data_IF_907763738125
#
_entry.id   IF_907763738125
#
_cell.length_a   1.000
_cell.length_b   1.000
_cell.length_c   1.000
_cell.angle_alpha   90.00
_cell.angle_beta   90.00
_cell.angle_gamma   90.00
#
_symmetry.space_group_name_H-M   'P 1'
#
loop_
_entity.id
_entity.type
_entity.pdbx_description
1 polymer ?
#
# COMPACT_ATOMS: atom_id res chain seq x y z
N UNK A 1 -38.10 -12.94 -20.95
CA UNK A 1 -36.52 -12.26 -21.49
C UNK A 1 -35.14 -11.93 -20.05
N UNK A 2 -34.46 -12.30 -20.00
CA UNK A 2 -33.76 -11.87 -18.53
C UNK A 2 -33.78 -10.14 -18.32
N UNK A 3 -34.39 -10.75 -16.95
CA UNK A 3 -34.51 -8.95 -16.17
C UNK A 3 -33.75 -8.06 -16.22
N UNK A 4 -32.37 -8.35 -16.39
CA UNK A 4 -31.32 -7.25 -16.70
C UNK A 4 -30.05 -8.06 -17.40
N UNK A 5 -29.40 -6.78 -17.95
CA UNK A 5 -28.29 -7.08 -19.16
C UNK A 5 -26.88 -8.06 -18.06
N UNK A 6 -26.73 -8.13 -17.11
CA UNK A 6 -25.29 -8.60 -16.30
C UNK A 6 -25.91 -8.34 -14.63
N UNK A 7 -25.50 -9.43 -14.01
CA UNK A 7 -25.44 -9.77 -12.65
C UNK A 7 -24.12 -9.62 -12.23
N UNK A 8 -23.61 -9.03 -11.31
CA UNK A 8 -21.96 -8.44 -10.55
C UNK A 8 -22.65 -9.06 -9.21
N UNK A 9 -21.71 -9.92 -8.57
CA UNK A 9 -21.95 -10.79 -7.27
C UNK A 9 -21.39 -10.39 -7.08
N UNK A 10 -21.39 -9.63 -5.16
CA UNK A 10 -20.70 -8.66 -4.64
C UNK A 10 -20.03 -7.37 -4.59
N UNK A 11 -20.68 -6.77 -3.38
CA UNK A 11 -20.50 -4.60 -3.74
C UNK A 11 -19.84 -4.59 -2.93
N UNK A 12 -18.55 -4.97 -2.95
CA UNK A 12 -16.86 -4.38 -2.64
C UNK A 12 -16.70 -3.87 -3.80
N UNK A 13 -15.34 -3.19 -3.63
CA UNK A 13 -14.78 -2.47 -4.44
C UNK A 13 -14.53 -2.67 -5.86
N UNK A 14 -14.47 -3.99 -6.18
CA UNK A 14 -14.03 -4.66 -7.78
C UNK A 14 -15.41 -4.67 -7.68
N UNK A 15 -16.41 -5.18 -7.43
CA UNK A 15 -17.65 -5.68 -7.99
C UNK A 15 -18.14 -4.39 -8.36
N UNK A 16 -18.48 -2.88 -7.27
CA UNK A 16 -19.03 -1.63 -7.66
C UNK A 16 -17.92 -0.77 -8.61
N UNK A 17 -16.64 -1.49 -8.77
CA UNK A 17 -16.17 -1.04 -9.97
C UNK A 17 -16.84 -1.24 -11.11
N UNK A 18 -16.56 -2.78 -11.37
CA UNK A 18 -17.59 -3.50 -12.54
C UNK A 18 -18.69 -2.61 -12.74
N UNK A 19 -19.76 -2.71 -11.44
CA UNK A 19 -21.05 -2.03 -12.26
C UNK A 19 -20.68 -0.80 -12.67
N UNK A 20 -19.98 -0.30 -11.64
CA UNK A 20 -20.17 1.14 -12.64
C UNK A 20 -19.55 1.20 -14.36
N UNK A 21 -18.70 0.39 -14.77
CA UNK A 21 -18.08 0.24 -15.94
C UNK A 21 -19.54 -0.42 -16.56
N UNK A 22 -20.18 -1.34 -16.68
CA UNK A 22 -21.04 -1.74 -17.30
C UNK A 22 -22.36 -0.89 -17.06
N UNK A 23 -22.64 -0.41 -16.11
CA UNK A 23 -23.58 0.79 -16.44
C UNK A 23 -23.51 2.06 -17.19
N UNK A 24 -22.27 2.40 -17.12
CA UNK A 24 -21.71 3.43 -18.05
C UNK A 24 -21.60 3.08 -19.53
N UNK A 25 -21.33 1.70 -20.26
CA UNK A 25 -21.89 0.72 -21.22
C UNK A 25 -23.24 1.17 -21.62
N UNK A 26 -24.45 1.57 -21.06
CA UNK A 26 -25.87 1.33 -21.23
C UNK A 26 -26.47 0.35 -20.41
N UNK A 27 -25.64 -1.14 -19.89
CA UNK A 27 -26.22 -2.31 -19.43
C UNK A 27 -26.67 -1.91 -18.13
N UNK A 28 -28.11 -2.27 -18.00
CA UNK A 28 -29.16 -2.58 -17.14
C UNK A 28 -28.21 -4.08 -15.92
N UNK A 29 -28.00 -3.50 -14.81
CA UNK A 29 -27.10 -4.35 -13.75
C UNK A 29 -27.91 -4.43 -12.96
N UNK A 30 -27.30 -5.66 -12.14
CA UNK A 30 -27.91 -5.89 -10.89
C UNK A 30 -26.90 -6.07 -10.13
N UNK A 31 -26.84 -5.40 -8.92
CA UNK A 31 -25.52 -6.06 -8.04
C UNK A 31 -26.14 -6.83 -6.78
N UNK A 32 -25.36 -7.64 -6.61
CA UNK A 32 -25.95 -8.95 -5.48
C UNK A 32 -24.80 -8.62 -4.35
N UNK A 33 -25.29 -8.47 -3.15
CA UNK A 33 -24.82 -8.71 -1.51
C UNK A 33 -25.25 -9.14 -0.87
N UNK A 34 -23.81 -10.21 -0.05
CA UNK A 34 -24.76 -11.02 0.74
C UNK A 34 -24.41 -11.17 1.87
N UNK A 35 -23.95 -9.34 2.90
CA UNK A 35 -23.55 -8.96 4.20
C UNK A 35 -24.67 -7.76 3.68
N UNK A 36 -25.12 -7.35 5.11
CA UNK A 36 -26.06 -6.36 5.48
C UNK A 36 -25.39 -4.73 4.70
N UNK A 37 -24.36 -4.54 3.94
CA UNK A 37 -24.16 -3.70 3.01
C UNK A 37 -23.11 -3.30 2.37
N UNK A 38 -23.15 -2.68 1.37
CA UNK A 38 -21.90 -2.50 0.47
C UNK A 38 -20.41 -2.00 1.14
N UNK A 39 -19.52 -2.29 0.19
CA UNK A 39 -17.88 -1.46 0.53
C UNK A 39 -17.20 -2.84 1.03
N UNK A 40 -17.75 -4.19 1.58
CA UNK A 40 -16.63 -5.14 1.84
C UNK A 40 -15.34 -4.77 2.66
N UNK A 41 -14.74 -5.12 2.41
CA UNK A 41 -13.80 -4.78 2.95
C UNK A 41 -13.14 -3.24 3.12
N UNK A 42 -13.33 -2.58 2.78
CA UNK A 42 -13.41 -1.20 2.77
C UNK A 42 -14.35 -0.50 3.52
N UNK A 43 -15.43 -1.42 3.91
CA UNK A 43 -16.52 -0.88 5.18
C UNK A 43 -16.02 -0.60 6.58
N UNK A 44 -16.76 0.78 6.86
CA UNK A 44 -16.19 1.40 8.36
C UNK A 44 -17.59 0.97 9.30
N UNK A 45 -17.40 0.49 10.30
CA UNK A 45 -18.77 0.36 11.30
C UNK A 45 -18.58 1.66 12.49
N UNK A 46 -20.11 1.68 12.23
CA UNK A 46 -19.95 3.03 13.42
C UNK A 46 -20.60 2.04 15.57
N UNK A 47 -19.29 1.99 15.79
CA UNK A 47 -20.24 1.04 17.61
C UNK A 47 -19.99 1.95 18.62
N UNK A 48 -20.56 2.62 19.32
CA UNK A 48 -20.53 3.28 20.46
C UNK A 48 -20.50 4.56 20.02
N UNK A 49 -20.60 4.87 18.86
CA UNK A 49 -19.93 6.45 18.52
C UNK A 49 -18.21 6.13 17.86
N UNK A 50 -17.59 5.07 17.80
CA UNK A 50 -16.22 4.34 17.39
C UNK A 50 -16.67 4.24 16.24
N UNK A 51 -15.41 4.59 15.13
CA UNK A 51 -15.44 4.13 13.92
C UNK A 51 -14.53 3.13 13.99
N UNK A 52 -14.82 1.59 13.34
CA UNK A 52 -14.15 0.31 13.30
C UNK A 52 -14.48 0.03 11.60
N UNK A 53 -12.86 0.20 11.65
CA UNK A 53 -12.40 -0.36 9.80
C UNK A 53 -12.70 -1.96 9.72
N UNK A 54 -13.12 -2.24 8.58
CA UNK A 54 -13.32 -4.09 8.77
C UNK A 54 -12.08 -4.40 8.02
N UNK A 55 -11.13 -3.24 7.58
CA UNK A 55 -9.75 -3.79 6.38
C UNK A 55 -8.97 -2.86 6.88
N UNK A 56 -7.88 -2.78 5.69
CA UNK A 56 -7.20 -1.82 5.86
C UNK A 56 -7.06 -0.31 5.09
N UNK A 57 -7.03 0.57 5.86
CA UNK A 57 -7.60 1.69 5.44
C UNK A 57 -6.25 2.65 4.63
N UNK A 58 -5.40 1.94 4.01
CA UNK A 58 -4.62 2.69 3.58
C UNK A 58 -4.46 2.85 1.77
N UNK A 59 -4.57 3.92 1.49
CA UNK A 59 -5.07 4.16 -0.21
C UNK A 59 -3.38 4.60 -0.49
N UNK A 60 -3.17 3.72 -1.36
CA UNK A 60 -2.13 4.50 -2.29
C UNK A 60 -2.33 4.84 -3.28
N UNK A 61 -2.69 6.53 -3.26
CA UNK A 61 -3.17 7.52 -4.47
C UNK A 61 -1.86 7.09 -5.78
N UNK A 62 -0.85 6.97 -5.48
CA UNK A 62 -0.65 6.96 -6.79
C UNK A 62 -1.01 5.31 -8.01
N UNK A 63 -1.93 4.76 -7.52
CA UNK A 63 -2.58 3.60 -8.51
C UNK A 63 -3.46 4.14 -9.75
N UNK A 64 -2.96 4.06 -10.87
CA UNK A 64 -3.70 4.75 -11.96
C UNK A 64 -5.45 4.32 -12.08
N UNK A 65 -5.39 3.22 -12.02
CA UNK A 65 -7.03 2.43 -11.51
C UNK A 65 -7.69 3.05 -10.57
N UNK A 66 -7.02 3.27 -9.45
CA UNK A 66 -7.72 3.99 -8.40
C UNK A 66 -8.04 5.69 -8.92
N UNK A 67 -7.18 6.42 -9.70
CA UNK A 67 -7.51 7.19 -9.35
C UNK A 67 -8.75 7.72 -11.07
N UNK A 68 -8.73 6.41 -11.81
CA UNK A 68 -9.96 6.38 -12.85
C UNK A 68 -11.29 6.17 -12.39
N UNK A 69 -10.95 5.52 -11.24
CA UNK A 69 -12.42 4.93 -10.73
C UNK A 69 -12.81 5.75 -9.04
N UNK A 70 -12.03 6.47 -8.50
CA UNK A 70 -12.60 7.07 -7.06
C UNK A 70 -12.00 8.61 -7.50
N UNK A 71 -13.43 9.24 -6.68
CA UNK A 71 -13.38 10.85 -6.53
C UNK A 71 -12.73 10.89 -5.68
N UNK A 72 -11.12 11.69 -5.71
CA UNK A 72 -9.85 11.83 -4.33
C UNK A 72 -10.65 13.05 -3.42
N UNK A 73 -11.32 13.85 -4.58
CA UNK A 73 -11.56 15.05 -3.76
C UNK A 73 -12.73 14.49 -2.96
N UNK A 74 -13.39 14.01 -2.94
CA UNK A 74 -14.78 13.17 -2.55
C UNK A 74 -14.61 12.54 -1.25
N UNK A 75 -13.19 12.00 -1.21
CA UNK A 75 -12.87 10.74 -0.39
C UNK A 75 -11.99 11.53 1.06
N UNK A 76 -12.05 13.07 1.12
CA UNK A 76 -11.19 13.65 2.19
C UNK A 76 -10.29 12.84 2.74
N UNK A 77 -9.23 12.36 1.32
CA UNK A 77 -8.24 11.44 1.87
C UNK A 77 -7.39 12.57 3.08
N UNK A 78 -6.66 12.12 4.11
CA UNK A 78 -5.25 12.48 4.73
C UNK A 78 -4.58 12.29 4.63
N UNK A 79 -3.06 12.73 4.32
CA UNK A 79 -2.03 12.23 4.22
C UNK A 79 -1.05 12.09 5.47
N UNK A 80 -0.35 10.46 5.65
CA UNK A 80 0.40 10.18 6.39
C UNK A 80 1.84 11.26 6.34
N UNK A 81 2.36 11.01 7.88
CA UNK A 81 3.63 11.66 7.74
C UNK A 81 4.65 10.90 6.88
N UNK A 82 5.66 11.31 5.89
CA UNK A 82 6.51 10.01 5.23
C UNK A 82 7.33 9.20 6.20
N UNK A 83 7.43 8.13 6.37
CA UNK A 83 8.44 8.08 7.18
C UNK A 83 8.01 6.80 7.94
N UNK A 84 8.49 5.93 9.12
CA UNK A 84 8.33 5.18 9.85
C UNK A 84 8.82 5.19 11.49
N UNK A 85 7.97 5.27 12.56
CA UNK A 85 8.40 4.84 13.81
C UNK A 85 9.03 3.48 13.87
N UNK A 86 10.43 3.27 14.05
CA UNK A 86 10.89 1.82 13.83
C UNK A 86 11.68 1.37 15.80
N UNK A 87 11.24 0.96 16.43
CA UNK A 87 11.33 0.23 17.77
C UNK A 87 12.96 -0.39 17.65
N UNK A 88 14.48 -0.29 17.87
CA UNK A 88 15.25 -0.39 18.75
C UNK A 88 15.47 -0.61 19.53
N UNK A 89 16.45 -1.57 20.40
CA UNK A 89 16.50 -1.63 21.61
C UNK A 89 15.36 -0.68 23.00
N UNK A 90 14.49 -1.08 22.64
CA UNK A 90 13.33 -0.18 23.47
C UNK A 90 13.12 0.84 23.24
N UNK A 91 13.71 1.91 22.24
CA UNK A 91 13.14 2.87 22.12
C UNK A 91 13.00 2.61 20.50
N UNK A 92 11.97 4.52 20.34
CA UNK A 92 11.96 4.74 18.79
C UNK A 92 13.05 5.56 18.17
N UNK A 93 12.66 5.23 16.88
CA UNK A 93 13.71 5.95 16.28
C UNK A 93 12.69 6.30 14.58
N UNK A 94 12.82 7.78 14.08
CA UNK A 94 11.95 7.99 13.18
C UNK A 94 12.80 8.22 11.95
N UNK A 95 12.38 7.01 10.97
CA UNK A 95 12.94 6.82 9.92
C UNK A 95 12.49 7.29 8.44
N UNK A 96 12.62 8.74 8.44
CA UNK A 96 12.02 9.42 7.27
C UNK A 96 12.31 9.21 5.57
N UNK A 97 11.48 9.73 4.92
CA UNK A 97 11.42 10.22 3.98
C UNK A 97 11.94 11.34 3.36
N UNK A 98 13.71 11.84 2.91
CA UNK A 98 14.00 12.53 2.85
C UNK A 98 13.55 13.22 1.44
N UNK A 99 13.12 12.49 0.68
CA UNK A 99 12.41 12.58 -1.24
C UNK A 99 11.26 13.55 -0.81
N UNK A 100 10.39 13.13 0.09
CA UNK A 100 8.68 13.84 0.48
C UNK A 100 9.13 14.91 1.28
N UNK A 101 9.83 14.56 2.43
CA UNK A 101 10.51 15.84 3.48
C UNK A 101 11.49 15.97 3.84
N UNK A 102 12.38 16.97 3.55
CA UNK A 102 13.37 17.49 3.63
C UNK A 102 14.26 17.63 5.02
N UNK A 103 13.27 17.76 5.93
CA UNK A 103 13.41 17.81 7.44
C UNK A 103 13.33 16.38 8.16
N UNK A 104 12.94 15.00 7.63
CA UNK A 104 12.78 14.15 8.30
C UNK A 104 14.03 13.66 7.98
N UNK A 105 15.49 13.55 6.87
CA UNK A 105 16.47 13.46 6.98
C UNK A 105 17.21 12.67 7.53
N UNK A 106 17.67 14.55 8.73
CA UNK A 106 18.18 14.34 10.04
C UNK A 106 18.02 13.25 11.10
N UNK A 107 17.14 13.35 11.26
CA UNK A 107 16.53 12.10 11.95
C UNK A 107 16.91 10.59 11.58
N UNK A 108 17.16 10.46 10.29
CA UNK A 108 16.98 9.42 9.33
C UNK A 108 18.63 8.88 9.37
N UNK A 109 19.55 9.96 9.33
CA UNK A 109 20.63 9.87 9.33
C UNK A 109 21.63 9.95 10.81
N UNK A 110 21.08 10.20 11.64
CA UNK A 110 21.09 9.80 13.30
C UNK A 110 20.72 8.29 13.70
N UNK A 111 19.67 8.10 13.12
CA UNK A 111 18.93 7.03 12.91
C UNK A 111 20.39 5.77 13.40
N UNK A 112 20.68 4.66 14.73
CA UNK A 112 21.33 3.47 14.87
C UNK A 112 20.56 2.37 13.61
N UNK A 113 19.57 2.51 13.35
CA UNK A 113 18.63 1.47 12.79
C UNK A 113 19.33 1.50 11.37
N UNK A 114 19.41 2.25 10.85
CA UNK A 114 20.51 2.57 9.51
C UNK A 114 21.75 3.06 9.48
N UNK A 115 22.38 2.04 8.69
CA UNK A 115 23.99 2.50 8.86
C UNK A 115 23.69 3.27 7.10
N UNK A 116 25.34 4.39 6.99
CA UNK A 116 25.62 5.45 5.65
C UNK A 116 25.33 4.56 4.55
N UNK A 117 25.76 3.37 4.63
CA UNK A 117 25.90 2.60 3.85
C UNK A 117 24.36 1.93 3.07
N UNK A 118 23.47 1.81 4.08
CA UNK A 118 22.27 1.19 4.18
C UNK A 118 21.35 2.67 2.84
N UNK A 119 21.60 3.83 3.80
CA UNK A 119 20.81 5.30 3.17
C UNK A 119 21.65 5.44 1.62
N UNK A 120 22.77 5.31 1.20
CA UNK A 120 23.37 5.07 -0.15
C UNK A 120 22.57 3.83 -1.34
N UNK A 121 22.46 2.89 -0.26
CA UNK A 121 21.74 1.73 -0.87
C UNK A 121 20.85 2.45 -1.76
N UNK A 122 19.49 2.56 -0.88
CA UNK A 122 18.48 2.81 -0.89
C UNK A 122 18.10 4.14 -2.13
N UNK A 123 19.22 5.24 -1.97
CA UNK A 123 19.22 6.10 -2.82
C UNK A 123 19.16 4.99 -4.45
N UNK A 124 20.56 4.26 -4.33
CA UNK A 124 20.74 3.37 -5.81
C UNK A 124 19.66 2.43 -5.99
N UNK A 125 18.75 1.88 -5.14
CA UNK A 125 17.71 1.20 -5.06
C UNK A 125 16.49 1.91 -6.26
N UNK A 126 16.44 2.92 -5.43
CA UNK A 126 15.28 4.04 -5.85
C UNK A 126 15.85 4.45 -7.33
N UNK A 127 16.73 5.19 -7.20
CA UNK A 127 17.12 5.48 -8.85
C UNK A 127 17.30 4.31 -9.88
N UNK A 128 17.13 3.16 -9.68
CA UNK A 128 17.22 1.66 -10.26
C UNK A 128 15.69 1.56 -10.63
N UNK A 129 14.85 1.51 -9.70
CA UNK A 129 13.44 1.28 -9.80
C UNK A 129 12.95 2.64 -10.70
N UNK A 130 12.86 3.52 -10.40
CA UNK A 130 12.68 4.90 -11.43
C UNK A 130 13.09 4.94 -12.67
N UNK A 131 14.10 4.04 -12.85
CA UNK A 131 14.03 4.16 -14.74
C UNK A 131 13.65 3.03 -15.03
N UNK A 132 13.27 2.33 -14.68
CA UNK A 132 12.35 0.69 -15.27
C UNK A 132 11.02 1.32 -15.11
N UNK A 133 10.29 0.62 -16.64
CA UNK A 133 9.13 0.52 -16.69
C UNK A 133 8.32 -0.43 -15.88
N UNK A 134 6.78 -0.67 -15.75
CA UNK A 134 6.15 -1.35 -14.56
C UNK A 134 6.15 -2.69 -15.60
N UNK A 135 6.17 -2.77 -16.41
CA UNK A 135 6.47 -4.12 -17.70
C UNK A 135 8.08 -4.72 -17.19
N UNK A 136 9.33 -4.36 -17.13
CA UNK A 136 9.85 -4.38 -16.82
C UNK A 136 10.36 -5.07 -15.50
N UNK A 137 9.73 -4.37 -14.51
CA UNK A 137 9.74 -5.18 -13.08
C UNK A 137 8.78 -6.13 -13.20
N UNK A 138 7.84 -6.41 -13.55
CA UNK A 138 6.51 -7.62 -13.86
C UNK A 138 7.38 -8.85 -13.94
N UNK A 139 8.28 -8.07 -15.32
CA UNK A 139 9.05 -9.62 -15.97
C UNK A 139 10.24 -9.39 -15.42
N UNK A 140 10.88 -9.31 -14.25
CA UNK A 140 12.05 -9.88 -13.79
C UNK A 140 11.87 -11.20 -13.22
N UNK A 141 13.12 -11.77 -13.30
CA UNK A 141 12.99 -13.15 -12.49
C UNK A 141 13.11 -12.84 -10.85
N UNK A 142 11.67 -13.84 -10.78
CA UNK A 142 11.22 -13.74 -9.55
C UNK A 142 12.21 -14.42 -8.28
N UNK A 143 12.34 -13.59 -7.31
CA UNK A 143 13.66 -13.93 -5.97
C UNK A 143 12.64 -13.47 -4.70
N UNK A 144 13.27 -13.84 -3.52
CA UNK A 144 12.50 -13.36 -2.50
C UNK A 144 13.16 -12.11 -1.72
N UNK A 145 12.39 -11.68 -1.08
CA UNK A 145 12.84 -10.33 -0.73
C UNK A 145 13.85 -9.93 0.30
N UNK A 146 14.15 -11.20 0.95
CA UNK A 146 15.08 -11.31 1.65
C UNK A 146 16.39 -11.47 0.35
N UNK A 147 16.12 -12.31 -0.40
CA UNK A 147 17.56 -12.98 -0.99
C UNK A 147 17.87 -11.15 -1.57
N UNK A 148 16.95 -10.66 -2.78
CA UNK A 148 17.00 -9.25 -2.73
C UNK A 148 17.73 -8.12 -2.06
N UNK A 149 17.20 -8.33 -0.88
CA UNK A 149 17.36 -7.54 0.02
C UNK A 149 19.05 -7.03 0.60
N UNK A 150 19.72 -9.02 0.60
CA UNK A 150 21.07 -9.66 1.10
C UNK A 150 22.02 -9.05 0.10
N UNK A 151 21.63 -9.66 -1.55
CA UNK A 151 22.32 -9.34 -2.88
C UNK A 151 22.56 -8.24 -2.62
N UNK A 152 21.98 -6.57 -2.72
CA UNK A 152 21.91 -5.25 -2.84
C UNK A 152 22.67 -5.32 -1.89
N UNK A 153 23.10 -5.57 -0.51
CA UNK A 153 24.06 -5.90 0.23
C UNK A 153 23.72 -5.04 1.73
N UNK A 154 22.29 -4.96 1.98
CA UNK A 154 21.72 -4.26 3.04
C UNK A 154 21.86 -4.69 4.31
N UNK A 155 22.39 -4.33 5.60
CA UNK A 155 22.59 -4.41 6.56
C UNK A 155 21.67 -5.34 7.28
N UNK A 156 21.99 -6.46 8.05
CA UNK A 156 20.89 -6.91 8.54
C UNK A 156 19.94 -6.62 9.48
N UNK A 157 20.90 -5.80 10.14
CA UNK A 157 20.25 -4.68 11.12
C UNK A 157 18.69 -4.24 10.48
N UNK A 158 19.35 -3.34 8.99
CA UNK A 158 18.08 -3.02 8.66
C UNK A 158 16.88 -3.76 8.08
N UNK A 159 17.44 -4.72 7.25
CA UNK A 159 16.51 -6.11 6.99
C UNK A 159 15.55 -6.19 8.30
N UNK A 160 16.28 -6.10 9.35
CA UNK A 160 15.29 -7.28 10.33
C UNK A 160 14.52 -6.16 11.87
N UNK A 161 15.11 -4.94 11.29
CA UNK A 161 13.95 -3.76 12.29
C UNK A 161 13.00 -2.97 11.19
N UNK A 162 13.83 -2.93 10.16
CA UNK A 162 12.78 -2.09 9.00
C UNK A 162 11.93 -2.61 8.07
N UNK A 163 12.93 -3.75 7.07
CA UNK A 163 12.14 -3.83 5.91
C UNK A 163 11.19 -5.27 6.58
N UNK A 164 11.67 -6.29 7.16
CA UNK A 164 10.85 -7.15 7.89
C UNK A 164 9.45 -6.96 8.27
N UNK A 165 9.42 -6.34 9.43
CA UNK A 165 8.08 -5.42 9.84
C UNK A 165 7.19 -4.78 8.96
N UNK A 166 7.60 -4.02 8.35
CA UNK A 166 7.38 -3.25 6.97
C UNK A 166 6.89 -4.15 5.50
N UNK A 167 7.44 -4.58 5.07
CA UNK A 167 6.80 -5.90 3.88
C UNK A 167 6.03 -6.83 4.39
N UNK A 168 6.79 -7.28 5.78
CA UNK A 168 5.84 -8.50 6.33
C UNK A 168 4.48 -7.70 6.63
N UNK A 169 4.29 -6.88 6.97
CA UNK A 169 3.19 -5.78 7.49
C UNK A 169 2.44 -6.09 6.24
N UNK A 170 2.57 -5.24 5.30
CA UNK A 170 2.10 -5.14 4.35
C UNK A 170 1.59 -6.23 3.29
N UNK A 171 2.63 -7.33 3.45
CA UNK A 171 2.44 -8.77 2.97
C UNK A 171 1.82 -9.74 3.26
N UNK A 172 1.80 -9.89 4.80
CA UNK A 172 1.05 -11.20 5.83
C UNK A 172 2.03 -12.06 5.92
N UNK A 173 3.11 -11.89 5.52
CA UNK A 173 4.46 -12.51 5.57
C UNK A 173 5.22 -12.43 5.87
N UNK A 174 5.81 -12.75 7.51
CA UNK A 174 7.14 -12.96 7.78
C UNK A 174 8.29 -13.06 7.12
N UNK A 175 8.51 -14.00 6.47
CA UNK A 175 9.27 -14.79 6.04
C UNK A 175 10.03 -14.13 5.32
N UNK A 176 9.32 -13.07 4.30
CA UNK A 176 10.22 -12.13 3.15
C UNK A 176 10.62 -13.23 2.10
#
# INVERSE_FOLDING_TARGET
>A
MPDHDAIVVGAGLAGLACARVLARAGLDVLVLEASDGIGGRVRTDVVDGFRLDRGFQVLLTAYPEAQAVLDYGALRLHAFAPGALVRYHGRFYHLGDPWRDSAAAWPALLSPVARWSDLWRIYRLRRELLRKSEEEIFTAPETTVAARLRELGFSRRLIEYFFRPWIGGAMLDVSL
#
